data_IF_244328431052
#
_entry.id   IF_244328431052
#
_cell.length_a   1.000
_cell.length_b   1.000
_cell.length_c   1.000
_cell.angle_alpha   90.00
_cell.angle_beta   90.00
_cell.angle_gamma   90.00
#
_symmetry.space_group_name_H-M   'P 1'
#
loop_
_entity.id
_entity.type
_entity.pdbx_description
1 polymer ?
#
# COMPACT_ATOMS: atom_id res chain seq x y z
N UNK A 1 -16.95 -8.66 -7.07
CA UNK A 1 -15.79 -8.73 -7.15
C UNK A 1 -15.10 -9.36 -8.37
N UNK A 2 -14.49 -8.07 -8.96
CA UNK A 2 -13.20 -8.22 -10.31
C UNK A 2 -11.91 -7.75 -9.64
N UNK A 3 -10.84 -8.88 -10.04
CA UNK A 3 -9.55 -8.30 -9.64
C UNK A 3 -9.09 -7.68 -11.23
N UNK A 4 -8.44 -7.08 -10.79
CA UNK A 4 -7.40 -6.25 -12.49
C UNK A 4 -6.07 -5.90 -11.61
N UNK A 5 -4.88 -5.79 -12.47
CA UNK A 5 -3.28 -5.17 -12.14
C UNK A 5 -4.64 -3.51 -12.42
N UNK A 6 -3.36 -2.39 -11.96
CA UNK A 6 -4.26 -1.45 -12.23
C UNK A 6 -4.11 -0.84 -13.63
N UNK A 7 -3.39 -0.80 -14.54
CA UNK A 7 -3.77 -0.19 -16.13
C UNK A 7 -5.06 -1.34 -16.17
N UNK A 8 -4.86 -2.41 -16.22
CA UNK A 8 -5.97 -3.35 -17.08
C UNK A 8 -7.61 -2.96 -16.16
N UNK A 9 -7.33 -2.38 -15.26
CA UNK A 9 -8.44 -1.44 -14.65
C UNK A 9 -9.30 -0.59 -15.52
N UNK A 10 -8.18 0.11 -16.45
CA UNK A 10 -9.01 1.21 -17.72
C UNK A 10 -10.00 0.20 -18.84
N UNK A 11 -9.67 -1.06 -19.09
CA UNK A 11 -10.71 -1.62 -19.26
C UNK A 11 -11.92 -1.64 -19.29
N UNK A 12 -12.11 -1.80 -18.01
CA UNK A 12 -13.38 -1.59 -17.49
C UNK A 12 -14.12 -0.49 -17.31
N UNK A 13 -13.35 0.50 -17.43
CA UNK A 13 -13.85 2.05 -17.86
C UNK A 13 -14.18 2.28 -19.43
N UNK A 14 -13.78 1.66 -20.33
CA UNK A 14 -13.98 1.63 -21.54
C UNK A 14 -15.09 0.52 -22.22
N UNK A 15 -15.32 -0.74 -20.84
CA UNK A 15 -16.22 -1.27 -21.43
C UNK A 15 -17.83 -0.48 -20.81
N UNK A 16 -17.77 0.35 -20.81
CA UNK A 16 -18.89 1.64 -20.43
C UNK A 16 -19.64 1.30 -19.14
N UNK A 17 -19.06 1.11 -17.85
CA UNK A 17 -19.33 0.53 -16.74
C UNK A 17 -19.15 2.08 -16.44
N UNK A 18 -20.73 2.54 -15.85
CA UNK A 18 -20.87 3.91 -15.25
C UNK A 18 -19.35 4.02 -13.79
N UNK A 19 -19.06 5.76 -13.79
CA UNK A 19 -18.11 6.10 -12.91
C UNK A 19 -19.44 5.92 -11.40
N UNK A 20 -18.61 4.73 -10.57
CA UNK A 20 -19.11 4.57 -9.40
C UNK A 20 -20.66 3.42 -9.42
N UNK A 21 -20.34 2.31 -10.24
CA UNK A 21 -20.90 1.04 -10.31
C UNK A 21 -19.75 0.36 -9.32
N UNK A 22 -18.78 0.50 -9.08
CA UNK A 22 -17.96 0.33 -7.63
C UNK A 22 -18.56 1.10 -6.55
N UNK A 23 -18.88 0.85 -5.07
CA UNK A 23 -19.08 1.17 -4.07
C UNK A 23 -17.63 1.19 -3.58
N UNK A 24 -17.15 0.60 -3.88
CA UNK A 24 -15.61 0.35 -3.05
C UNK A 24 -14.75 -0.22 -4.24
N UNK A 25 -13.70 0.51 -4.03
CA UNK A 25 -12.18 -0.03 -4.88
C UNK A 25 -10.97 -0.28 -3.97
N UNK A 26 -10.09 -1.30 -3.87
CA UNK A 26 -9.40 -2.07 -3.02
C UNK A 26 -7.63 -1.94 -3.78
N UNK A 27 -6.85 -1.09 -3.55
CA UNK A 27 -5.79 -0.91 -4.55
C UNK A 27 -4.37 -1.44 -3.61
N UNK A 28 -4.24 -2.43 -3.31
CA UNK A 28 -3.21 -3.18 -3.04
C UNK A 28 -1.79 -2.92 -3.29
N UNK A 29 -0.91 -2.92 -2.58
CA UNK A 29 0.67 -2.74 -2.75
C UNK A 29 1.11 -1.53 -3.68
N UNK A 30 0.01 -0.30 -3.30
CA UNK A 30 0.13 0.70 -3.79
C UNK A 30 1.37 1.56 -3.63
N UNK A 31 2.02 0.88 -2.62
CA UNK A 31 3.54 1.55 -2.14
C UNK A 31 4.58 1.63 -3.64
N UNK A 32 4.02 0.20 -3.80
CA UNK A 32 4.60 -0.03 -5.49
C UNK A 32 4.77 0.50 -6.80
N UNK A 33 3.57 1.21 -6.95
CA UNK A 33 3.51 1.75 -8.06
C UNK A 33 2.98 3.58 -7.78
N UNK A 34 3.64 4.10 -9.32
CA UNK A 34 3.81 5.32 -9.31
C UNK A 34 2.35 6.18 -9.10
N UNK A 35 2.10 7.22 -9.16
CA UNK A 35 1.04 8.19 -8.64
C UNK A 35 -0.06 8.14 -9.93
N UNK A 36 0.44 8.15 -11.54
CA UNK A 36 -0.36 7.34 -12.95
C UNK A 36 -0.59 6.20 -12.78
N UNK A 37 0.05 5.19 -12.14
CA UNK A 37 -0.44 4.06 -12.12
C UNK A 37 -1.51 3.61 -11.31
N UNK A 38 -1.48 4.42 -9.89
CA UNK A 38 -2.49 3.92 -8.97
C UNK A 38 -3.36 4.82 -9.10
N UNK A 39 -3.75 5.99 -9.88
CA UNK A 39 -4.70 6.63 -10.27
C UNK A 39 -5.61 5.91 -11.36
N UNK A 40 -5.14 5.16 -12.33
CA UNK A 40 -5.91 4.82 -13.73
C UNK A 40 -7.44 4.27 -13.00
N UNK A 41 -7.33 3.01 -12.08
CA UNK A 41 -9.04 2.81 -11.79
C UNK A 41 -9.81 3.95 -11.04
N UNK A 42 -9.18 4.96 -10.28
CA UNK A 42 -10.08 5.84 -9.56
C UNK A 42 -10.47 6.64 -10.77
N UNK A 43 -9.88 6.90 -12.00
CA UNK A 43 -9.94 8.44 -12.80
C UNK A 43 -11.20 7.10 -13.97
N UNK A 44 -11.26 6.15 -14.24
CA UNK A 44 -12.06 5.21 -14.70
C UNK A 44 -13.06 4.71 -14.51
N UNK A 45 -13.20 4.95 -12.85
CA UNK A 45 -14.30 3.72 -12.73
C UNK A 45 -14.87 3.78 -11.33
N UNK A 46 -13.98 5.23 -10.65
CA UNK A 46 -14.69 5.90 -9.30
C UNK A 46 -15.43 6.92 -9.40
N UNK A 47 -16.47 7.80 -8.46
CA UNK A 47 -16.99 8.84 -8.48
C UNK A 47 -17.14 9.46 -7.32
N UNK A 48 -17.89 9.97 -6.68
CA UNK A 48 -17.42 11.12 -5.40
C UNK A 48 -18.27 10.09 -4.37
N UNK A 49 -19.03 8.70 -4.45
CA UNK A 49 -19.66 8.06 -3.62
C UNK A 49 -18.76 6.47 -3.63
N UNK A 50 -17.67 6.29 -3.87
CA UNK A 50 -16.77 5.21 -4.16
C UNK A 50 -15.80 5.35 -3.18
N UNK A 51 -15.53 4.37 -2.07
CA UNK A 51 -14.85 4.13 -1.27
C UNK A 51 -13.54 3.65 -1.61
N UNK A 52 -12.23 4.41 -1.75
CA UNK A 52 -10.77 4.07 -2.22
C UNK A 52 -10.42 3.58 -0.80
N UNK A 53 -9.57 2.31 -1.19
CA UNK A 53 -8.70 1.77 0.24
C UNK A 53 -7.69 1.24 -0.50
N UNK A 54 -6.83 2.12 -0.27
CA UNK A 54 -4.90 2.04 -0.41
C UNK A 54 -4.41 1.30 0.71
N UNK A 55 -3.97 0.12 -0.07
CA UNK A 55 -2.89 -1.16 0.96
C UNK A 55 -1.72 -0.84 0.56
N UNK A 56 -0.59 -1.14 1.17
CA UNK A 56 0.62 -1.22 1.06
C UNK A 56 1.76 -1.00 2.29
N UNK A 57 3.17 -0.80 1.90
CA UNK A 57 3.82 -0.21 2.82
C UNK A 57 5.35 0.45 2.32
N UNK A 58 5.34 1.67 2.69
CA UNK A 58 5.98 2.88 2.60
C UNK A 58 7.43 2.53 2.53
N UNK A 59 7.72 1.21 3.81
CA UNK A 59 9.47 0.81 3.76
C UNK A 59 9.34 -0.22 3.13
N UNK A 60 8.70 -0.96 2.25
CA UNK A 60 9.04 -1.96 1.21
C UNK A 60 9.32 -1.01 -0.20
N UNK A 61 9.03 -2.01 -1.56
CA UNK A 61 9.97 -1.56 -2.28
C UNK A 61 8.69 -0.33 -3.15
N UNK A 62 9.76 0.80 -3.44
CA UNK A 62 9.04 1.90 -4.16
C UNK A 62 8.62 1.75 -5.84
N UNK A 63 8.25 2.45 -6.09
CA UNK A 63 8.35 2.21 -8.23
C UNK A 63 9.66 2.24 -8.48
N UNK A 64 9.55 1.85 -9.99
CA UNK A 64 10.42 2.31 -10.68
C UNK A 64 10.46 3.18 -11.69
N UNK A 65 11.09 4.13 -12.26
CA UNK A 65 11.47 5.14 -12.92
C UNK A 65 12.60 5.23 -13.41
N UNK A 66 12.68 4.35 -14.83
CA UNK A 66 14.13 4.46 -15.41
C UNK A 66 14.51 5.59 -16.21
N UNK A 67 13.56 6.59 -16.00
CA UNK A 67 14.20 7.84 -16.72
C UNK A 67 14.57 9.01 -15.32
N UNK A 68 15.93 9.21 -15.43
CA UNK A 68 16.24 10.14 -14.15
C UNK A 68 15.73 11.57 -14.30
N UNK A 69 15.61 11.98 -15.09
CA UNK A 69 14.78 12.96 -15.22
C UNK A 69 13.65 12.81 -14.47
N UNK A 70 12.66 12.06 -15.14
CA UNK A 70 11.87 11.30 -14.17
C UNK A 70 11.26 11.20 -12.91
N UNK A 71 12.50 10.61 -12.68
CA UNK A 71 12.62 10.53 -10.64
C UNK A 71 12.51 11.98 -10.18
N UNK A 72 13.94 12.66 -10.56
CA UNK A 72 13.83 13.70 -10.02
C UNK A 72 13.23 14.81 -9.95
N UNK A 73 11.64 14.58 -11.09
CA UNK A 73 10.98 15.40 -10.52
C UNK A 73 9.78 14.70 -10.49
N UNK A 74 9.91 13.54 -9.30
CA UNK A 74 9.00 12.76 -8.56
C UNK A 74 8.35 11.70 -9.24
N UNK A 75 8.75 11.25 -10.34
CA UNK A 75 7.90 10.14 -10.37
C UNK A 75 8.30 8.53 -9.87
N UNK A 76 9.68 9.15 -9.46
CA UNK A 76 9.90 7.32 -8.60
C UNK A 76 9.47 7.79 -7.48
N UNK A 77 8.45 8.47 -6.63
CA UNK A 77 7.77 8.88 -5.77
C UNK A 77 6.55 7.34 -5.42
N UNK A 78 6.16 7.15 -4.64
CA UNK A 78 4.97 5.94 -4.36
C UNK A 78 4.14 6.82 -4.24
N UNK A 79 2.75 6.56 -4.70
CA UNK A 79 1.42 7.31 -4.61
C UNK A 79 0.91 7.55 -2.86
N UNK A 80 1.37 5.96 -2.33
CA UNK A 80 1.11 6.09 -0.98
C UNK A 80 1.83 7.02 0.34
N UNK A 81 3.13 7.19 -0.55
CA UNK A 81 4.20 7.87 -0.37
C UNK A 81 3.59 9.72 0.51
N UNK A 82 2.89 10.05 -0.72
CA UNK A 82 2.41 11.23 -0.66
C UNK A 82 1.40 11.81 0.24
N UNK A 83 0.36 10.90 0.50
CA UNK A 83 -0.38 10.44 1.60
C UNK A 83 0.38 10.89 3.04
N UNK A 84 1.39 10.20 3.58
CA UNK A 84 2.53 10.11 4.51
C UNK A 84 2.72 11.53 4.57
N UNK A 85 2.77 12.58 3.72
CA UNK A 85 3.35 13.65 3.86
C UNK A 85 2.00 14.71 4.41
N UNK A 86 0.85 14.42 3.82
CA UNK A 86 -0.52 15.00 4.32
C UNK A 86 -0.96 14.90 6.23
N UNK A 87 -0.53 15.98 6.80
CA UNK A 87 -0.82 15.46 8.07
C UNK A 87 -2.30 14.74 8.56
N UNK A 88 -3.07 14.46 7.81
CA UNK A 88 -4.43 14.12 8.13
C UNK A 88 -3.99 12.72 8.13
N UNK A 89 -3.28 12.27 6.83
CA UNK A 89 -2.66 10.86 6.60
C UNK A 89 -1.27 10.34 7.60
N UNK A 90 -0.48 11.18 8.24
CA UNK A 90 0.38 10.97 8.91
C UNK A 90 0.48 10.13 9.90
N UNK A 91 1.40 9.01 9.93
CA UNK A 91 1.51 7.72 10.49
C UNK A 91 1.76 8.11 12.46
N UNK A 92 2.46 9.46 12.29
CA UNK A 92 2.70 10.21 13.68
C UNK A 92 1.53 10.59 14.15
N UNK A 93 0.51 10.63 13.66
CA UNK A 93 -0.44 11.70 13.78
C UNK A 93 -2.05 10.64 14.79
N UNK A 94 -2.75 11.03 15.63
CA UNK A 94 -3.42 10.35 16.10
C UNK A 94 -4.69 9.84 15.46
N UNK A 95 -4.76 10.11 13.84
CA UNK A 95 -5.89 10.07 12.89
C UNK A 95 -6.10 8.34 12.26
N UNK A 96 -6.11 7.48 13.32
CA UNK A 96 -6.74 6.38 13.39
C UNK A 96 -7.64 5.66 12.06
N UNK A 97 -8.80 7.46 12.28
CA UNK A 97 -9.95 7.08 11.75
C UNK A 97 -9.44 6.63 9.83
N UNK A 98 -8.32 6.92 9.04
CA UNK A 98 -7.61 7.49 7.98
C UNK A 98 -6.33 6.58 7.46
N UNK A 99 -5.77 5.96 8.56
CA UNK A 99 -4.44 5.23 8.63
C UNK A 99 -4.65 4.29 9.16
N UNK A 100 -4.18 2.86 8.89
CA UNK A 100 -4.26 1.42 10.16
C UNK A 100 -2.65 0.83 9.92
N UNK A 101 -2.01 1.33 10.70
CA UNK A 101 -1.10 0.42 10.77
C UNK A 101 -1.17 -1.19 11.31
N UNK A 102 -0.69 -2.25 10.28
CA UNK A 102 -0.69 -3.38 11.14
C UNK A 102 0.36 -3.99 12.26
N UNK A 103 0.66 -4.29 12.90
CA UNK A 103 1.90 -4.66 14.13
C UNK A 103 2.19 -5.74 13.58
N UNK A 104 0.86 -6.49 14.10
CA UNK A 104 1.09 -7.88 13.91
C UNK A 104 1.94 -8.62 13.12
N UNK A 105 2.53 -9.44 12.99
CA UNK A 105 3.59 -9.97 12.08
C UNK A 105 3.15 -11.28 11.92
N UNK A 106 2.08 -12.28 11.33
CA UNK A 106 2.02 -13.93 11.56
C UNK A 106 3.29 -14.79 10.70
N UNK A 107 3.62 -14.23 9.99
CA UNK A 107 4.51 -15.11 9.10
C UNK A 107 5.84 -15.16 9.60
N UNK A 108 7.06 -14.48 10.09
CA UNK A 108 8.07 -14.10 10.23
C UNK A 108 8.29 -14.77 12.14
N UNK A 109 9.43 -15.82 12.25
CA UNK A 109 9.55 -15.81 13.81
C UNK A 109 10.23 -14.60 14.22
N UNK A 110 10.16 -14.70 15.38
CA UNK A 110 10.69 -13.08 16.19
C UNK A 110 12.15 -13.28 16.22
N UNK A 111 13.32 -13.98 15.83
CA UNK A 111 14.68 -13.31 15.68
C UNK A 111 14.73 -12.63 14.35
N UNK A 112 13.73 -13.30 13.28
CA UNK A 112 13.62 -12.76 12.01
C UNK A 112 13.34 -11.26 11.95
N UNK A 113 11.24 -10.72 12.85
CA UNK A 113 11.78 -9.96 12.95
C UNK A 113 11.92 -8.95 13.32
N UNK A 114 12.60 -8.99 14.53
CA UNK A 114 13.74 -8.28 15.34
C UNK A 114 14.25 -6.76 14.65
N UNK A 115 15.31 -7.46 13.89
CA UNK A 115 15.87 -6.88 12.88
C UNK A 115 15.27 -5.97 12.35
N UNK A 116 14.28 -6.47 11.23
CA UNK A 116 13.72 -5.69 10.35
C UNK A 116 12.48 -5.02 10.91
N UNK A 117 11.64 -5.11 12.24
CA UNK A 117 11.18 -3.88 13.20
C UNK A 117 12.23 -3.10 13.34
N UNK A 118 13.27 -3.38 14.09
CA UNK A 118 13.92 -1.78 14.82
C UNK A 118 14.64 -1.03 13.52
N UNK A 119 14.69 -1.83 12.34
CA UNK A 119 15.31 -0.62 11.33
C UNK A 119 14.24 0.36 10.80
N UNK A 120 13.33 -0.36 10.52
CA UNK A 120 12.21 0.41 9.52
C UNK A 120 11.12 0.71 10.05
N UNK A 121 10.16 0.12 11.32
CA UNK A 121 9.74 0.16 12.06
C UNK A 121 9.19 0.43 13.24
N UNK A 122 10.20 1.49 13.84
CA UNK A 122 10.58 1.81 15.42
C UNK A 122 10.40 0.82 16.00
N UNK A 123 10.72 -0.50 16.14
CA UNK A 123 10.63 -1.42 16.99
C UNK A 123 9.11 -2.12 17.48
N UNK A 124 8.08 -1.19 16.74
CA UNK A 124 6.93 -1.78 16.97
C UNK A 124 5.87 -3.60 16.23
N UNK A 125 6.87 -4.33 15.69
CA UNK A 125 6.18 -5.11 15.01
C UNK A 125 6.40 -6.41 15.88
N UNK A 126 4.81 -7.08 16.27
CA UNK A 126 5.16 -7.97 17.28
C UNK A 126 4.92 -9.41 16.10
N UNK A 127 5.73 -10.56 17.00
CA UNK A 127 5.56 -11.99 15.93
C UNK A 127 4.54 -12.57 16.59
N UNK A 128 3.80 -13.03 15.96
CA UNK A 128 2.46 -13.61 16.26
C UNK A 128 2.36 -14.75 15.60
N UNK A 129 3.21 -15.47 14.70
CA UNK A 129 3.33 -16.54 14.01
C UNK A 129 3.42 -17.62 15.01
N UNK A 130 2.71 -18.60 13.96
CA UNK A 130 2.64 -20.22 14.75
C UNK A 130 3.57 -20.77 15.66
N UNK A 131 3.35 -21.82 16.52
CA UNK A 131 4.18 -22.19 17.63
C UNK A 131 5.25 -23.33 16.73
N UNK A 132 5.04 -23.61 15.50
CA UNK A 132 5.93 -24.18 14.77
C UNK A 132 6.47 -23.40 14.17
N UNK A 133 6.42 -22.42 13.93
CA UNK A 133 7.06 -21.34 12.90
C UNK A 133 8.25 -20.55 14.22
N UNK A 134 8.09 -20.52 15.03
CA UNK A 134 8.70 -20.08 16.43
C UNK A 134 9.88 -21.42 16.55
N UNK A 135 9.79 -22.64 16.44
CA UNK A 135 11.01 -23.71 16.16
C UNK A 135 11.68 -23.69 15.36
N UNK A 136 11.44 -23.27 14.26
CA UNK A 136 12.77 -22.98 12.87
C UNK A 136 13.79 -22.43 13.71
N UNK A 137 14.07 -21.82 14.36
CA UNK A 137 15.70 -21.27 14.37
C UNK A 137 16.00 -21.43 16.51
N UNK A 138 15.22 -21.71 16.61
CA UNK A 138 15.36 -22.37 18.50
C UNK A 138 16.63 -23.12 19.09
N UNK A 139 17.37 -23.81 17.78
CA UNK A 139 18.51 -24.66 17.60
C UNK A 139 19.48 -24.12 18.37
#
# INVERSE_FOLDING_TARGET
>A
VVITTYLSAAILGAQALPQGHFTHIFLDESGQGTEPEIMVPNANIANAETTVVLAGDPQQLGPIAHSHIAEKFGLGKAYLDWFSDLFIYSLDGDNEQFVTKLVQNYHSHPAILELTSRLFYGSELVACAAHYVQKLLSA
#
